data_IF_404604216289
#
_entry.id   IF_404604216289
#
_cell.length_a   1.000
_cell.length_b   1.000
_cell.length_c   1.000
_cell.angle_alpha   90.00
_cell.angle_beta   90.00
_cell.angle_gamma   90.00
#
_symmetry.space_group_name_H-M   'P 1'
#
loop_
_entity.id
_entity.type
_entity.pdbx_description
1 polymer ?
#
# COMPACT_ATOMS: atom_id res chain seq x y z
N UNK A 1 5.43 -8.75 55.93
CA UNK A 1 6.66 -9.98 56.26
C UNK A 1 6.79 -10.29 54.48
N UNK A 2 7.40 -9.99 54.21
CA UNK A 2 8.35 -10.14 53.18
C UNK A 2 9.34 -11.29 52.66
N UNK A 3 9.52 -12.67 52.15
CA UNK A 3 10.25 -14.10 52.22
C UNK A 3 11.10 -13.50 50.60
N UNK A 4 12.24 -13.64 51.01
CA UNK A 4 13.18 -13.23 49.73
C UNK A 4 13.30 -14.82 49.46
N UNK A 5 13.19 -15.44 48.29
CA UNK A 5 13.18 -16.82 47.51
C UNK A 5 14.74 -16.70 47.12
N UNK A 6 16.05 -17.32 47.41
CA UNK A 6 17.05 -17.07 46.45
C UNK A 6 16.64 -18.63 46.18
N UNK A 7 16.96 -19.13 44.86
CA UNK A 7 17.30 -20.24 44.36
C UNK A 7 18.62 -20.45 43.96
N UNK A 8 19.57 -21.07 44.66
CA UNK A 8 20.38 -21.64 43.79
C UNK A 8 20.60 -22.80 42.81
N UNK A 9 20.28 -22.31 41.42
CA UNK A 9 21.35 -23.00 40.41
C UNK A 9 22.66 -23.25 40.50
N UNK A 10 22.51 -25.02 40.39
CA UNK A 10 24.02 -25.86 40.52
C UNK A 10 23.31 -26.58 39.00
N UNK A 11 23.68 -26.47 38.19
CA UNK A 11 24.38 -27.70 37.37
C UNK A 11 24.60 -27.08 35.88
N UNK A 12 25.24 -27.88 35.31
CA UNK A 12 25.76 -29.09 34.41
C UNK A 12 26.50 -27.53 32.84
N UNK A 13 27.59 -27.43 32.84
CA UNK A 13 28.45 -27.97 31.83
C UNK A 13 27.76 -28.30 30.27
N UNK A 14 27.96 -27.26 29.53
CA UNK A 14 28.15 -27.56 27.84
C UNK A 14 29.26 -26.96 27.26
N UNK A 15 29.88 -27.61 27.49
CA UNK A 15 32.03 -27.26 26.73
C UNK A 15 32.02 -27.37 25.10
N UNK A 16 31.83 -25.69 25.01
CA UNK A 16 31.74 -25.69 23.32
C UNK A 16 33.15 -25.64 23.60
N UNK A 17 34.19 -25.97 22.73
CA UNK A 17 35.41 -26.21 22.48
C UNK A 17 35.26 -25.37 21.34
N UNK A 18 36.14 -24.19 21.63
CA UNK A 18 36.47 -23.06 20.12
C UNK A 18 37.84 -23.58 20.41
N UNK A 19 38.65 -24.02 19.33
CA UNK A 19 40.26 -24.30 18.82
C UNK A 19 40.26 -22.67 18.34
N UNK A 20 41.23 -22.15 19.07
CA UNK A 20 42.38 -20.82 18.70
C UNK A 20 43.40 -21.11 18.68
N UNK A 21 44.23 -20.27 17.95
CA UNK A 21 45.76 -20.60 17.62
C UNK A 21 46.64 -20.11 18.84
N UNK A 22 47.49 -21.01 18.53
CA UNK A 22 48.55 -20.73 19.75
C UNK A 22 49.65 -19.53 20.02
N UNK A 23 48.96 -17.99 19.83
CA UNK A 23 49.54 -17.14 20.37
C UNK A 23 49.22 -16.01 21.10
N UNK A 24 49.14 -15.42 22.06
CA UNK A 24 49.20 -14.96 23.10
C UNK A 24 48.54 -15.54 24.72
N UNK A 25 49.33 -15.90 25.21
CA UNK A 25 49.32 -16.09 26.67
C UNK A 25 49.52 -14.79 27.18
N UNK A 26 48.62 -14.10 27.96
CA UNK A 26 48.90 -13.18 28.84
C UNK A 26 47.94 -13.58 30.01
N UNK A 27 48.93 -13.51 31.30
CA UNK A 27 48.65 -13.36 32.76
C UNK A 27 47.13 -13.18 33.40
N UNK A 28 46.79 -14.34 34.04
CA UNK A 28 45.70 -14.38 35.08
C UNK A 28 45.93 -13.58 36.19
N UNK A 29 44.96 -11.92 36.05
CA UNK A 29 44.46 -11.57 37.50
C UNK A 29 43.41 -12.22 38.31
N UNK A 30 43.38 -12.54 39.37
CA UNK A 30 42.05 -13.15 40.40
C UNK A 30 41.49 -12.09 40.51
N UNK A 31 40.91 -10.79 40.25
CA UNK A 31 40.10 -10.06 41.45
C UNK A 31 38.49 -11.23 41.40
N UNK A 32 38.40 -11.46 42.44
CA UNK A 32 37.00 -11.49 43.00
C UNK A 32 36.07 -9.95 43.15
N UNK A 33 35.48 -10.04 42.12
CA UNK A 33 34.41 -9.29 42.44
C UNK A 33 32.84 -9.79 42.34
N UNK A 34 32.22 -10.37 43.27
CA UNK A 34 30.95 -10.70 43.52
C UNK A 34 30.12 -9.73 42.95
N UNK A 35 29.29 -9.58 41.73
CA UNK A 35 28.67 -8.57 41.58
C UNK A 35 27.60 -9.04 41.84
N UNK A 36 26.55 -8.46 43.06
CA UNK A 36 25.27 -9.06 43.05
C UNK A 36 24.47 -7.95 42.46
N UNK A 37 23.49 -8.49 41.33
CA UNK A 37 22.64 -7.66 40.58
C UNK A 37 21.29 -7.82 41.32
N UNK A 38 20.92 -7.45 41.60
CA UNK A 38 19.15 -7.31 42.40
C UNK A 38 18.14 -6.56 41.21
N UNK A 39 17.35 -7.93 40.14
CA UNK A 39 16.29 -7.28 39.56
C UNK A 39 15.54 -7.58 40.23
N UNK A 40 14.60 -5.63 40.67
CA UNK A 40 13.40 -6.23 40.93
C UNK A 40 12.43 -6.72 40.44
N UNK A 41 10.92 -7.29 41.02
CA UNK A 41 10.12 -8.03 39.99
C UNK A 41 9.56 -7.86 38.69
N UNK A 42 9.64 -8.23 37.68
CA UNK A 42 9.30 -7.88 36.44
C UNK A 42 7.88 -8.38 36.98
N UNK A 43 6.71 -6.97 37.26
CA UNK A 43 5.21 -7.54 36.28
C UNK A 43 4.89 -8.22 35.55
N UNK A 44 4.32 -8.79 35.27
CA UNK A 44 3.35 -9.66 34.37
C UNK A 44 2.89 -8.74 33.80
N UNK A 45 3.71 -8.55 32.36
CA UNK A 45 3.24 -7.79 31.56
C UNK A 45 2.03 -8.74 30.69
N UNK A 46 0.65 -8.65 31.26
CA UNK A 46 -0.72 -8.76 30.81
C UNK A 46 -0.52 -7.91 29.29
N UNK A 47 0.14 -9.17 28.40
CA UNK A 47 -0.21 -8.09 27.06
C UNK A 47 -2.01 -8.18 26.62
N UNK A 48 -2.50 -7.74 27.39
CA UNK A 48 -4.15 -7.53 27.07
C UNK A 48 -3.98 -7.05 25.73
N UNK A 49 -4.04 -8.30 24.33
CA UNK A 49 -5.04 -8.26 23.31
C UNK A 49 -6.33 -7.90 23.51
N UNK A 50 -6.19 -5.96 23.46
CA UNK A 50 -7.86 -5.38 23.44
C UNK A 50 -8.19 -5.76 21.67
N UNK A 51 -8.87 -6.34 21.59
CA UNK A 51 -9.75 -6.45 20.31
C UNK A 51 -10.43 -4.91 20.30
N UNK A 52 -9.84 -4.17 19.26
CA UNK A 52 -10.57 -3.12 19.57
C UNK A 52 -11.29 -2.79 18.33
N UNK A 53 -12.66 -3.70 19.04
CA UNK A 53 -14.28 -3.53 18.11
C UNK A 53 -14.51 -1.99 18.50
N UNK A 54 -13.92 -1.25 16.95
CA UNK A 54 -14.53 -0.04 16.93
C UNK A 54 -16.44 -0.45 16.56
N UNK A 55 -17.19 -0.26 17.66
CA UNK A 55 -18.63 -0.03 17.62
C UNK A 55 -18.47 1.40 16.96
N UNK A 56 -18.95 1.23 15.51
CA UNK A 56 -19.79 2.24 15.06
C UNK A 56 -21.10 2.02 15.66
N UNK A 57 -21.39 3.19 16.39
CA UNK A 57 -22.96 3.06 17.02
C UNK A 57 -23.98 3.38 15.84
N UNK A 58 -24.77 1.97 15.71
CA UNK A 58 -25.73 2.22 14.74
C UNK A 58 -26.50 3.11 15.39
N UNK A 59 -26.50 4.58 14.15
CA UNK A 59 -27.84 5.36 14.19
C UNK A 59 -29.17 4.28 13.69
N UNK A 60 -30.17 4.41 14.82
CA UNK A 60 -31.43 3.60 14.24
C UNK A 60 -31.57 4.51 13.32
N UNK A 61 -31.96 3.72 12.25
CA UNK A 61 -32.28 4.26 11.29
C UNK A 61 -33.62 5.19 10.70
N UNK A 62 -33.40 6.39 11.23
CA UNK A 62 -34.36 7.67 10.84
C UNK A 62 -33.06 7.74 9.52
N UNK A 63 -33.57 7.44 8.27
CA UNK A 63 -32.96 7.69 7.19
C UNK A 63 -32.39 8.96 6.98
N UNK A 64 -31.23 8.77 7.13
CA UNK A 64 -29.79 9.90 6.96
C UNK A 64 -30.45 11.07 6.11
N UNK A 65 -30.82 12.17 6.62
CA UNK A 65 -31.28 13.09 5.74
C UNK A 65 -30.15 13.59 4.94
N UNK A 66 -30.97 13.50 3.61
CA UNK A 66 -30.02 14.18 2.51
C UNK A 66 -29.36 14.78 2.51
N UNK A 67 -27.40 14.72 2.12
CA UNK A 67 -26.84 15.73 2.59
C UNK A 67 -26.93 17.10 1.84
N UNK A 68 -26.89 17.69 2.27
CA UNK A 68 -26.94 19.42 2.02
C UNK A 68 -26.11 19.47 0.91
N UNK A 69 -26.38 20.27 -0.51
CA UNK A 69 -25.22 20.12 -1.74
C UNK A 69 -24.41 20.84 -0.87
N UNK A 70 -24.09 22.17 -0.25
CA UNK A 70 -23.43 22.80 0.66
C UNK A 70 -22.20 21.96 1.29
N UNK A 71 -22.38 20.46 1.70
CA UNK A 71 -21.87 19.73 2.61
C UNK A 71 -20.93 19.08 1.81
N UNK A 72 -19.71 19.00 1.96
CA UNK A 72 -18.71 17.38 0.97
C UNK A 72 -19.58 16.10 1.41
N UNK A 73 -19.04 15.50 0.57
CA UNK A 73 -19.40 14.02 0.96
C UNK A 73 -18.54 13.74 2.11
N UNK A 74 -17.92 13.42 1.99
CA UNK A 74 -16.33 12.88 3.20
C UNK A 74 -17.02 13.93 4.44
N UNK A 75 -17.36 15.35 4.90
CA UNK A 75 -18.11 16.19 6.07
C UNK A 75 -18.55 15.21 6.71
N UNK A 76 -20.11 15.25 5.73
CA UNK A 76 -21.29 14.94 5.75
C UNK A 76 -21.19 13.56 6.74
N UNK A 77 -20.61 12.53 6.13
CA UNK A 77 -20.21 11.17 6.62
C UNK A 77 -19.58 11.06 7.72
N UNK A 78 -18.56 12.18 7.72
CA UNK A 78 -17.61 11.92 9.04
C UNK A 78 -18.53 12.69 10.16
N UNK A 79 -19.54 13.16 9.81
CA UNK A 79 -20.54 14.05 11.18
C UNK A 79 -20.85 12.71 11.58
N UNK A 80 -21.84 12.15 10.49
CA UNK A 80 -23.33 11.29 10.31
C UNK A 80 -22.47 9.82 11.52
N UNK A 81 -21.56 9.62 10.96
CA UNK A 81 -20.40 8.04 11.82
C UNK A 81 -19.92 8.31 12.87
N UNK A 82 -19.06 9.45 12.87
CA UNK A 82 -17.97 9.64 13.58
C UNK A 82 -18.55 10.99 14.40
N UNK A 83 -19.76 11.10 14.45
CA UNK A 83 -19.85 12.80 14.98
C UNK A 83 -19.57 14.19 15.27
N UNK A 84 -18.08 13.97 15.31
CA UNK A 84 -17.00 15.46 15.13
C UNK A 84 -16.45 15.73 13.59
N UNK A 85 -16.90 16.75 12.81
CA UNK A 85 -15.79 16.82 11.68
C UNK A 85 -14.75 17.09 11.89
N UNK A 86 -13.81 16.45 12.66
CA UNK A 86 -12.39 16.81 12.73
C UNK A 86 -11.28 16.17 11.74
N UNK A 87 -10.40 15.95 12.00
CA UNK A 87 -8.43 15.65 10.90
C UNK A 87 -8.83 14.38 11.40
N UNK A 88 -8.99 14.07 12.35
CA UNK A 88 -8.72 12.73 12.83
C UNK A 88 -9.63 12.09 12.50
N UNK A 89 -11.10 12.14 12.82
CA UNK A 89 -12.14 11.77 12.37
C UNK A 89 -12.37 11.51 10.85
N UNK A 90 -12.00 12.72 9.79
CA UNK A 90 -12.10 12.20 8.77
C UNK A 90 -10.56 11.10 8.51
N UNK A 91 -9.72 11.11 8.94
CA UNK A 91 -8.79 9.95 8.25
C UNK A 91 -9.56 9.04 8.39
N UNK A 92 -10.02 9.02 9.75
CA UNK A 92 -10.72 7.90 10.54
C UNK A 92 -11.86 7.07 9.30
N UNK A 93 -12.68 7.71 8.75
CA UNK A 93 -13.60 7.53 7.82
C UNK A 93 -12.99 6.90 6.35
N UNK A 94 -12.09 7.27 6.15
CA UNK A 94 -11.45 7.44 4.88
C UNK A 94 -10.46 6.11 5.01
N UNK A 95 -9.59 5.89 6.57
CA UNK A 95 -9.13 4.25 6.90
C UNK A 95 -10.17 3.25 6.76
N UNK A 96 -11.37 3.75 7.13
CA UNK A 96 -12.51 2.17 7.50
C UNK A 96 -13.08 2.29 6.26
N UNK A 97 -13.42 3.14 5.10
CA UNK A 97 -14.01 3.38 3.78
C UNK A 97 -12.70 2.21 2.81
N UNK A 98 -11.30 2.93 3.10
CA UNK A 98 -10.16 2.02 2.28
C UNK A 98 -10.24 1.06 2.51
N UNK A 99 -10.07 0.16 3.64
CA UNK A 99 -9.91 -0.64 3.84
C UNK A 99 -10.59 -1.79 4.02
N UNK A 100 -11.97 -1.39 3.63
CA UNK A 100 -13.13 -2.09 3.45
C UNK A 100 -13.51 -2.02 1.70
N UNK A 101 -12.83 -1.22 0.94
CA UNK A 101 -12.46 -1.65 -0.28
C UNK A 101 -11.41 -2.62 -0.92
N UNK A 102 -10.70 -2.52 0.45
CA UNK A 102 -9.19 -3.66 0.00
C UNK A 102 -9.59 -4.66 0.23
N UNK A 103 -9.85 -5.06 1.82
CA UNK A 103 -10.06 -5.93 2.34
C UNK A 103 -11.85 -6.75 2.44
N UNK A 104 -12.65 -5.60 2.13
CA UNK A 104 -14.23 -6.62 2.08
C UNK A 104 -14.36 -6.06 3.84
N UNK A 105 -15.56 -6.74 3.97
CA UNK A 105 -15.88 -6.13 5.53
C UNK A 105 -15.28 -6.99 6.24
N UNK A 106 -15.17 -6.06 7.02
CA UNK A 106 -14.65 -6.58 8.49
C UNK A 106 -14.98 -5.73 9.72
N UNK A 107 -15.94 -4.57 9.59
CA UNK A 107 -16.75 -4.24 11.02
C UNK A 107 -17.95 -4.62 10.38
N UNK A 108 -18.48 -3.93 11.94
CA UNK A 108 -20.39 -4.67 12.03
C UNK A 108 -20.81 -3.86 12.77
N UNK A 109 -22.23 -2.96 12.48
CA UNK A 109 -23.31 -3.90 11.51
C UNK A 109 -22.77 -3.31 10.12
N UNK A 110 -23.14 -4.50 8.79
CA UNK A 110 -22.72 -3.51 7.70
C UNK A 110 -24.10 -3.52 6.71
N UNK A 111 -24.04 -2.79 5.95
CA UNK A 111 -25.43 -2.99 5.51
C UNK A 111 -25.55 -3.41 4.23
N UNK A 112 -24.60 -4.05 3.21
CA UNK A 112 -24.10 -5.29 2.48
C UNK A 112 -22.48 -5.64 2.34
N UNK A 113 -22.79 -7.03 1.65
CA UNK A 113 -21.67 -7.73 1.30
C UNK A 113 -20.18 -6.92 0.41
N UNK A 114 -19.12 -7.10 0.89
CA UNK A 114 -18.28 -5.89 0.17
C UNK A 114 -17.26 -7.31 0.49
N UNK A 115 -16.81 -7.91 -0.86
CA UNK A 115 -15.93 -8.73 -1.25
C UNK A 115 -13.99 -7.91 -0.96
N UNK A 116 -14.01 -6.90 -1.60
CA UNK A 116 -12.84 -6.46 -1.67
C UNK A 116 -11.96 -6.54 -2.73
N UNK A 117 -10.98 -5.70 -2.97
CA UNK A 117 -9.85 -5.58 -4.61
C UNK A 117 -8.78 -6.80 -4.35
N UNK A 118 -8.64 -7.00 -3.25
CA UNK A 118 -7.64 -8.23 -3.01
C UNK A 118 -8.39 -9.91 -2.93
N UNK A 119 -10.12 -9.84 -3.33
CA UNK A 119 -10.64 -11.11 -3.37
C UNK A 119 -10.15 -11.49 -4.98
N UNK A 120 -9.71 -13.05 -4.88
CA UNK A 120 -8.89 -13.49 -5.90
C UNK A 120 -9.68 -13.87 -7.00
N UNK A 121 -11.24 -14.14 -6.82
CA UNK A 121 -12.31 -14.98 -7.53
C UNK A 121 -12.94 -13.88 -7.39
N UNK A 122 -12.84 -12.35 -8.11
CA UNK A 122 -14.25 -11.65 -8.32
C UNK A 122 -14.58 -11.68 -9.99
N UNK A 123 -15.21 -11.05 -9.58
CA UNK A 123 -16.02 -10.84 -11.29
C UNK A 123 -17.09 -9.84 -11.17
N UNK A 124 -16.51 -9.50 -12.11
CA UNK A 124 -17.49 -7.91 -12.85
C UNK A 124 -17.46 -8.33 -14.21
N UNK A 125 -19.32 -7.97 -14.18
CA UNK A 125 -20.01 -7.78 -16.08
C UNK A 125 -19.60 -8.97 -16.30
N UNK A 126 -19.49 -10.22 -15.80
CA UNK A 126 -19.09 -12.09 -16.00
C UNK A 126 -17.61 -12.07 -16.23
N UNK A 127 -17.16 -10.95 -16.36
CA UNK A 127 -15.52 -11.15 -16.22
C UNK A 127 -14.91 -12.09 -15.12
N UNK A 128 -14.65 -12.56 -15.04
CA UNK A 128 -13.24 -12.86 -13.76
C UNK A 128 -12.52 -11.84 -13.85
N UNK A 129 -12.26 -11.52 -12.59
CA UNK A 129 -11.07 -10.30 -12.51
C UNK A 129 -10.11 -10.97 -11.45
N UNK A 130 -8.86 -10.55 -11.08
CA UNK A 130 -8.60 -10.46 -9.99
C UNK A 130 -7.09 -9.25 -9.74
N UNK A 131 -7.36 -8.59 -8.96
CA UNK A 131 -6.24 -7.10 -8.46
C UNK A 131 -5.01 -7.52 -7.89
N UNK A 132 -5.35 -8.52 -7.20
CA UNK A 132 -4.09 -9.28 -5.90
C UNK A 132 -3.00 -9.54 -6.63
N UNK A 133 -2.97 -9.90 -8.05
CA UNK A 133 -1.62 -9.89 -8.38
C UNK A 133 -0.87 -8.62 -9.18
N UNK A 134 -1.33 -7.64 -8.60
CA UNK A 134 -0.53 -6.26 -8.92
C UNK A 134 -0.54 -6.27 -7.37
N UNK A 135 -0.78 -6.45 -6.36
CA UNK A 135 -0.22 -6.25 -4.85
C UNK A 135 0.83 -7.15 -4.16
N UNK A 136 0.65 -8.55 -4.68
CA UNK A 136 1.66 -9.01 -3.96
C UNK A 136 3.12 -9.67 -4.59
N UNK A 137 3.23 -8.68 -5.64
CA UNK A 137 5.10 -8.27 -6.49
C UNK A 137 5.16 -9.62 -7.11
N UNK A 138 4.22 -10.74 -7.72
CA UNK A 138 3.93 -11.50 -8.53
C UNK A 138 4.48 -11.20 -9.87
N UNK A 139 4.37 -9.35 -10.32
CA UNK A 139 3.99 -8.80 -11.82
C UNK A 139 4.98 -7.78 -11.60
N UNK A 140 5.42 -7.14 -12.63
CA UNK A 140 6.39 -6.14 -12.88
C UNK A 140 5.75 -4.91 -13.54
N UNK A 141 4.73 -4.52 -12.29
CA UNK A 141 3.20 -3.87 -12.66
C UNK A 141 3.42 -2.19 -12.08
N UNK A 142 4.59 -2.37 -11.10
CA UNK A 142 5.21 -1.14 -10.58
C UNK A 142 6.01 -0.09 -11.48
N UNK A 143 5.90 1.36 -11.28
CA UNK A 143 6.63 2.20 -12.41
C UNK A 143 7.38 2.14 -11.26
N UNK A 144 8.45 2.18 -11.36
CA UNK A 144 10.37 2.80 -10.48
C UNK A 144 10.84 3.45 -11.64
N UNK A 145 11.33 4.48 -11.41
CA UNK A 145 12.31 5.56 -12.70
C UNK A 145 11.78 5.12 -14.01
N UNK A 146 10.39 4.65 -14.49
CA UNK A 146 10.28 4.83 -15.91
C UNK A 146 10.28 3.31 -16.76
N UNK A 147 10.26 2.66 -15.30
CA UNK A 147 10.52 1.41 -15.59
C UNK A 147 9.62 0.40 -15.21
N UNK A 148 9.23 -1.26 -15.62
CA UNK A 148 8.17 -1.63 -14.96
C UNK A 148 9.08 -2.68 -13.44
N UNK A 149 8.61 -2.89 -12.44
CA UNK A 149 9.31 -3.56 -11.37
C UNK A 149 8.12 -4.28 -10.27
N UNK A 150 8.75 -5.28 -9.77
CA UNK A 150 8.16 -6.32 -8.85
C UNK A 150 7.89 -5.82 -7.70
N UNK A 151 6.59 -5.19 -7.03
CA UNK A 151 6.77 -4.64 -5.91
C UNK A 151 5.68 -5.19 -4.91
N UNK A 152 6.37 -5.94 -3.46
CA UNK A 152 4.88 -6.27 -2.88
C UNK A 152 4.90 -5.22 -1.94
N UNK A 153 3.38 -5.12 -1.91
CA UNK A 153 2.62 -3.64 -1.24
C UNK A 153 1.86 -4.62 0.11
N UNK A 154 1.86 -5.60 0.04
CA UNK A 154 1.51 -6.71 0.70
C UNK A 154 2.37 -7.02 2.24
N UNK A 155 3.76 -6.08 2.01
CA UNK A 155 4.74 -6.88 3.06
C UNK A 155 4.71 -6.25 4.55
N UNK A 156 3.61 -5.53 4.68
CA UNK A 156 3.04 -4.95 6.06
C UNK A 156 2.58 -5.70 7.03
N UNK A 157 2.04 -6.89 6.36
CA UNK A 157 1.24 -7.90 7.04
C UNK A 157 0.06 -8.30 6.97
N UNK A 158 -0.34 -7.44 5.39
CA UNK A 158 -1.48 -8.05 4.45
C UNK A 158 -2.72 -7.40 5.05
N UNK A 159 -3.76 -7.98 5.05
CA UNK A 159 -4.91 -7.72 5.62
C UNK A 159 -4.69 -7.82 7.03
N UNK A 160 -4.33 -8.78 7.91
CA UNK A 160 -4.69 -8.25 9.14
C UNK A 160 -4.39 -7.06 9.17
N UNK A 161 -3.17 -5.96 9.74
CA UNK A 161 -3.39 -4.59 10.54
C UNK A 161 -4.40 -4.09 9.47
N UNK A 162 -4.86 -4.15 8.31
CA UNK A 162 -6.28 -3.27 7.95
C UNK A 162 -7.05 -3.83 8.73
N UNK A 163 -8.02 -4.76 9.52
CA UNK A 163 -8.89 -5.45 10.38
C UNK A 163 -8.88 -4.75 11.76
N UNK A 164 -7.74 -4.23 11.65
CA UNK A 164 -7.93 -3.45 13.21
C UNK A 164 -7.19 -2.07 12.81
N UNK A 165 -7.62 -1.39 11.57
CA UNK A 165 -7.73 -0.02 11.46
C UNK A 165 -6.42 0.66 11.02
N UNK A 166 -5.40 -0.24 11.11
CA UNK A 166 -3.97 -0.12 10.81
C UNK A 166 -3.65 -0.21 9.31
N UNK A 167 -2.64 0.68 8.75
CA UNK A 167 -2.67 0.47 7.31
C UNK A 167 -1.16 -0.38 7.12
N UNK A 168 -0.46 -0.71 7.88
CA UNK A 168 0.44 -1.80 8.61
C UNK A 168 1.03 -2.02 10.13
N UNK A 169 1.49 -3.57 10.15
CA UNK A 169 2.27 -3.80 10.82
C UNK A 169 3.48 -2.23 11.35
N UNK A 170 4.00 -2.42 10.73
CA UNK A 170 5.38 -1.45 10.59
C UNK A 170 4.79 0.38 9.83
N UNK A 171 5.81 1.20 9.89
CA UNK A 171 5.92 2.38 9.09
C UNK A 171 6.59 2.53 8.38
N UNK A 172 7.39 1.49 7.62
CA UNK A 172 8.54 1.44 6.73
C UNK A 172 7.77 0.31 5.72
N UNK A 173 6.95 -0.56 5.44
CA UNK A 173 6.69 -1.25 4.49
C UNK A 173 6.05 -0.70 2.89
N UNK A 174 5.82 -0.93 2.39
CA UNK A 174 5.36 -0.26 1.28
C UNK A 174 4.03 -0.50 1.12
N UNK A 175 3.32 -1.91 2.11
CA UNK A 175 1.95 -1.58 2.53
C UNK A 175 1.62 0.19 3.05
N UNK A 176 2.06 0.12 4.18
CA UNK A 176 1.83 0.94 4.76
C UNK A 176 2.03 2.33 4.08
N UNK A 177 3.19 2.85 3.29
CA UNK A 177 2.75 3.81 2.10
C UNK A 177 1.71 3.45 1.15
N UNK A 178 1.68 2.44 0.66
CA UNK A 178 0.28 2.39 -0.14
C UNK A 178 -0.58 2.53 0.47
N UNK A 179 -1.36 2.21 2.20
CA UNK A 179 -2.50 2.64 2.14
C UNK A 179 -2.77 3.77 2.76
N UNK A 180 -1.25 5.01 3.77
CA UNK A 180 -1.52 6.12 3.79
C UNK A 180 -1.72 7.02 3.08
N UNK A 181 -1.03 6.67 1.67
CA UNK A 181 -1.19 7.39 0.05
C UNK A 181 -2.87 6.98 0.16
N UNK A 182 -3.41 5.76 0.03
CA UNK A 182 -5.11 5.89 -0.33
C UNK A 182 -5.53 6.66 0.56
N UNK A 183 -5.31 7.08 1.57
CA UNK A 183 -6.35 7.31 2.79
C UNK A 183 -6.47 9.40 2.55
N UNK A 184 -5.17 9.44 2.29
CA UNK A 184 -5.17 10.95 1.82
C UNK A 184 -5.62 11.25 0.52
N UNK A 185 -4.99 10.35 -0.78
CA UNK A 185 -5.53 10.64 -1.96
C UNK A 185 -7.37 10.48 -1.74
N UNK A 186 -7.78 9.77 -1.52
CA UNK A 186 -9.39 9.71 -1.44
C UNK A 186 -9.73 11.05 -0.57
N UNK A 187 -9.07 11.58 0.31
CA UNK A 187 -9.41 12.50 1.14
C UNK A 187 -9.50 14.12 0.42
N UNK A 188 -8.68 14.22 -0.51
CA UNK A 188 -8.40 15.16 -1.67
C UNK A 188 -9.82 14.73 -2.18
N UNK A 189 -9.76 13.75 -3.20
CA UNK A 189 -10.83 13.73 -4.04
C UNK A 189 -11.61 13.79 -3.57
N UNK A 190 -12.43 13.07 -2.29
CA UNK A 190 -13.60 13.43 -1.66
C UNK A 190 -13.98 14.90 -1.42
N UNK A 191 -13.07 15.98 -1.38
CA UNK A 191 -13.22 17.16 -0.65
C UNK A 191 -13.25 16.89 1.25
N UNK A 192 -12.46 16.67 1.42
CA UNK A 192 -12.59 16.67 3.24
C UNK A 192 -12.28 17.95 3.39
N UNK A 193 -12.94 18.75 4.45
CA UNK A 193 -12.55 20.08 4.59
C UNK A 193 -10.89 20.02 5.32
N UNK A 194 -11.10 18.90 6.58
CA UNK A 194 -9.68 19.04 7.12
C UNK A 194 -8.40 18.61 6.38
N UNK A 195 -8.33 17.92 5.32
CA UNK A 195 -7.04 17.41 4.44
C UNK A 195 -6.10 18.06 4.50
N UNK A 196 -4.80 17.68 4.98
CA UNK A 196 -3.80 18.43 4.94
C UNK A 196 -3.41 19.08 6.35
N UNK A 197 -4.23 18.82 7.43
CA UNK A 197 -3.94 19.80 8.77
C UNK A 197 -3.52 18.50 9.94
N UNK A 198 -2.92 19.00 10.60
CA UNK A 198 -2.71 17.88 11.71
C UNK A 198 -3.20 16.38 12.32
N UNK A 199 -3.17 15.37 12.00
CA UNK A 199 -3.91 14.06 12.23
C UNK A 199 -4.75 13.41 10.83
N UNK A 200 -4.37 14.45 10.03
CA UNK A 200 -5.03 13.84 8.35
C UNK A 200 -4.32 14.71 7.60
N UNK A 201 -2.95 13.93 7.36
CA UNK A 201 -1.86 14.36 6.50
C UNK A 201 -2.06 14.74 5.28
N UNK A 202 -1.43 15.71 4.22
CA UNK A 202 -1.88 15.50 2.59
C UNK A 202 -1.16 14.66 1.94
N UNK A 203 -2.04 14.18 1.05
CA UNK A 203 -1.03 12.93 -0.15
C UNK A 203 0.19 14.01 -0.83
N UNK A 204 1.22 12.71 -0.51
CA UNK A 204 2.90 13.37 -0.79
C UNK A 204 3.26 12.11 -1.82
N UNK A 205 2.54 11.35 -2.62
CA UNK A 205 2.53 10.43 -3.39
C UNK A 205 2.57 10.92 -4.68
N UNK A 206 3.26 10.31 -5.86
CA UNK A 206 3.53 11.10 -7.03
C UNK A 206 1.79 11.39 -7.62
N UNK A 207 2.13 12.75 -8.41
CA UNK A 207 0.61 13.54 -8.65
C UNK A 207 0.15 13.27 -9.77
N UNK A 208 0.44 11.98 -11.21
CA UNK A 208 -0.24 11.04 -11.82
C UNK A 208 -0.77 9.72 -11.65
N UNK A 209 -1.99 9.11 -11.53
CA UNK A 209 -2.27 8.34 -11.33
C UNK A 209 -2.01 7.31 -12.58
N UNK A 210 -1.97 8.29 -13.89
CA UNK A 210 -1.29 7.32 -15.37
C UNK A 210 0.15 7.05 -14.92
N UNK A 211 1.19 7.91 -14.66
CA UNK A 211 2.53 7.14 -13.98
C UNK A 211 2.74 6.12 -12.89
N UNK A 212 1.73 6.29 -11.83
CA UNK A 212 1.92 5.13 -10.82
C UNK A 212 1.53 3.79 -11.51
N UNK A 213 0.90 3.97 -12.51
CA UNK A 213 -0.56 2.57 -13.15
C UNK A 213 0.06 2.15 -14.36
N UNK A 214 0.91 2.53 -15.35
CA UNK A 214 0.53 2.47 -16.58
C UNK A 214 1.65 1.33 -17.13
N UNK A 215 2.17 0.85 -15.94
CA UNK A 215 2.81 -0.60 -15.78
C UNK A 215 1.64 -2.05 -15.62
N UNK A 216 0.51 -1.60 -15.07
CA UNK A 216 -0.46 -2.68 -15.09
C UNK A 216 -1.49 -3.44 -15.65
N UNK A 217 -1.53 -2.18 -17.02
CA UNK A 217 -2.39 -2.54 -18.57
C UNK A 217 -3.58 -2.93 -17.86
N UNK A 218 -4.11 -1.79 -17.47
CA UNK A 218 -5.55 -1.86 -16.42
C UNK A 218 -6.70 -2.17 -17.68
N UNK A 219 -7.59 -3.42 -17.58
CA UNK A 219 -8.80 -3.47 -18.75
C UNK A 219 -10.40 -2.51 -17.75
N UNK A 220 -10.98 -2.33 -18.61
CA UNK A 220 -12.17 -1.39 -18.47
C UNK A 220 -12.93 -2.55 -16.97
N UNK A 221 -12.73 -4.07 -16.94
CA UNK A 221 -13.53 -4.43 -16.04
C UNK A 221 -12.71 -4.67 -14.82
N UNK A 222 -11.39 -4.46 -14.99
CA UNK A 222 -10.44 -4.20 -13.55
C UNK A 222 -10.79 -3.05 -12.82
N UNK A 223 -10.74 -1.43 -13.96
CA UNK A 223 -11.09 -0.41 -13.61
C UNK A 223 -12.23 -0.47 -12.89
N UNK A 224 -13.35 -0.47 -13.79
CA UNK A 224 -14.68 -0.94 -13.24
C UNK A 224 -15.08 -1.97 -11.54
N UNK A 225 -13.89 -3.15 -11.53
CA UNK A 225 -13.99 -3.56 -10.31
C UNK A 225 -13.64 -3.02 -9.08
N UNK A 226 -12.41 -2.15 -9.32
CA UNK A 226 -12.13 -1.57 -8.36
C UNK A 226 -13.35 -0.44 -7.95
N UNK A 227 -13.67 0.49 -8.90
CA UNK A 227 -15.33 1.62 -8.67
C UNK A 227 -15.79 1.17 -7.86
N UNK A 228 -16.35 -0.10 -8.53
CA UNK A 228 -17.59 -1.39 -7.47
C UNK A 228 -17.13 -1.69 -6.26
N UNK A 229 -15.96 -1.98 -5.86
CA UNK A 229 -15.15 -2.15 -4.57
C UNK A 229 -15.53 -1.01 -3.57
N UNK A 230 -15.09 0.24 -4.30
CA UNK A 230 -15.26 1.73 -3.71
C UNK A 230 -16.85 1.95 -3.16
N UNK A 231 -17.62 2.13 -3.80
CA UNK A 231 -18.94 2.25 -4.03
C UNK A 231 -19.58 0.87 -3.03
N UNK A 232 -19.62 -0.14 -3.11
CA UNK A 232 -19.66 -1.27 -2.04
C UNK A 232 -19.31 -1.00 -1.08
N UNK A 233 -18.36 -0.56 -0.77
CA UNK A 233 -17.67 -0.07 0.90
C UNK A 233 -18.37 0.97 1.57
N UNK A 234 -18.74 2.32 0.90
CA UNK A 234 -19.00 3.48 1.06
C UNK A 234 -21.17 2.77 1.45
N UNK A 235 -21.51 2.05 0.66
CA UNK A 235 -22.81 1.91 0.88
C UNK A 235 -23.27 0.80 1.95
N UNK A 236 -21.83 -0.11 2.34
CA UNK A 236 -21.52 -0.92 3.56
C UNK A 236 -21.85 0.05 5.42
N UNK A 237 -21.38 1.03 4.99
CA UNK A 237 -21.14 2.17 6.63
C UNK A 237 -22.54 3.10 6.08
N UNK A 238 -23.49 2.89 5.16
CA UNK A 238 -24.97 3.41 5.32
C UNK A 238 -24.73 4.93 4.44
N UNK A 239 -23.63 5.15 3.71
CA UNK A 239 -23.70 5.88 2.84
C UNK A 239 -24.85 5.78 1.46
N UNK A 240 -25.51 6.91 1.04
CA UNK A 240 -26.82 7.09 0.14
C UNK A 240 -26.52 6.37 -1.19
N UNK A 241 -26.77 5.60 -1.86
CA UNK A 241 -27.06 5.32 -3.40
C UNK A 241 -26.71 6.52 -4.03
N UNK A 242 -27.42 7.61 -3.95
CA UNK A 242 -26.87 8.78 -4.84
C UNK A 242 -25.69 9.65 -4.39
N UNK A 243 -24.97 9.12 -3.26
CA UNK A 243 -23.62 9.91 -2.84
C UNK A 243 -22.82 8.61 -3.37
N UNK A 244 -23.03 7.60 -3.06
CA UNK A 244 -22.14 6.24 -3.67
C UNK A 244 -21.98 6.39 -5.17
N UNK A 245 -23.03 7.06 -5.79
CA UNK A 245 -22.88 7.00 -7.41
C UNK A 245 -22.51 8.40 -7.70
N UNK A 246 -22.33 9.20 -7.02
CA UNK A 246 -21.58 10.32 -7.20
C UNK A 246 -20.21 10.45 -7.20
N UNK A 247 -19.85 9.63 -6.09
CA UNK A 247 -18.63 9.14 -6.13
C UNK A 247 -17.56 8.04 -7.24
N UNK A 248 -18.90 6.98 -7.97
CA UNK A 248 -18.13 6.15 -8.88
C UNK A 248 -17.85 7.12 -10.41
N UNK A 249 -18.99 7.75 -9.97
CA UNK A 249 -18.80 8.38 -11.35
C UNK A 249 -17.39 9.58 -10.92
N UNK A 250 -17.13 10.26 -10.33
CA UNK A 250 -15.88 11.49 -9.89
C UNK A 250 -14.76 9.92 -10.48
N UNK A 251 -14.71 8.87 -9.91
CA UNK A 251 -13.64 7.91 -10.31
C UNK A 251 -13.65 7.29 -11.80
N UNK A 252 -14.97 6.79 -12.48
CA UNK A 252 -14.92 6.90 -13.60
C UNK A 252 -14.74 7.83 -14.60
N UNK A 253 -15.02 8.88 -14.45
CA UNK A 253 -13.85 10.13 -15.17
C UNK A 253 -12.79 10.39 -15.10
N UNK A 254 -12.27 10.20 -13.72
CA UNK A 254 -10.95 10.35 -12.99
C UNK A 254 -9.81 9.25 -13.45
N UNK A 255 -10.73 8.03 -13.91
CA UNK A 255 -9.72 6.94 -14.15
C UNK A 255 -10.04 6.34 -15.41
N UNK A 256 -10.96 6.23 -16.24
CA UNK A 256 -11.51 5.00 -16.67
C UNK A 256 -11.16 5.45 -18.33
N UNK A 257 -11.65 7.05 -18.54
CA UNK A 257 -11.38 7.54 -19.68
C UNK A 257 -9.67 7.12 -20.17
N UNK A 258 -9.25 6.77 -21.13
CA UNK A 258 -8.29 6.19 -22.29
C UNK A 258 -8.10 7.50 -22.82
N UNK A 259 -6.79 8.01 -22.36
CA UNK A 259 -6.11 9.41 -23.33
C UNK A 259 -6.74 10.55 -22.18
N UNK A 260 -7.52 10.40 -21.35
CA UNK A 260 -7.98 11.48 -20.76
C UNK A 260 -7.19 13.03 -20.74
N UNK A 261 -8.09 14.38 -20.74
CA UNK A 261 -7.17 15.55 -20.24
C UNK A 261 -6.69 15.19 -18.90
N UNK A 262 -5.59 15.94 -18.59
CA UNK A 262 -5.18 15.97 -17.19
C UNK A 262 -6.36 16.51 -16.31
N UNK A 263 -6.43 16.64 -15.28
CA UNK A 263 -7.54 16.78 -14.50
C UNK A 263 -7.11 16.99 -12.74
N UNK A 264 -7.04 17.83 -12.26
CA UNK A 264 -6.41 17.94 -11.11
C UNK A 264 -7.41 17.70 -9.63
N UNK A 265 -7.12 16.35 -8.54
CA UNK A 265 -7.72 15.98 -7.66
C UNK A 265 -7.15 16.30 -6.90
N UNK A 266 -5.59 16.36 -6.74
CA UNK A 266 -4.78 16.84 -5.50
C UNK A 266 -4.31 18.45 -6.00
N UNK A 267 -5.26 19.43 -5.65
CA UNK A 267 -5.52 20.74 -5.55
C UNK A 267 -3.31 21.04 -5.59
N UNK A 268 -2.82 20.92 -4.75
CA UNK A 268 -1.47 21.19 -4.48
C UNK A 268 -0.59 20.89 -5.90
N UNK A 269 -0.83 19.78 -6.17
CA UNK A 269 0.06 19.07 -7.54
C UNK A 269 -0.63 19.99 -9.34
N UNK A 270 -1.78 20.06 -8.98
CA UNK A 270 -2.39 20.74 -10.19
C UNK A 270 -3.15 19.56 -11.21
N UNK A 271 -3.29 19.86 -12.17
CA UNK A 271 -3.20 19.36 -13.66
C UNK A 271 -2.44 18.06 -13.75
N UNK A 272 -3.06 16.85 -14.02
CA UNK A 272 -2.08 16.12 -14.08
C UNK A 272 -2.44 14.95 -14.87
N UNK A 273 -2.21 13.73 -15.13
CA UNK A 273 -2.75 12.97 -16.21
C UNK A 273 -3.70 11.79 -15.35
N UNK A 274 -4.33 11.59 -15.37
CA UNK A 274 -5.17 10.65 -13.94
C UNK A 274 -5.84 9.02 -15.04
N UNK A 275 -5.75 8.89 -16.36
CA UNK A 275 -6.18 7.68 -16.71
C UNK A 275 -5.50 6.90 -16.40
N UNK A 276 -5.89 5.43 -15.97
CA UNK A 276 -5.63 4.16 -15.81
C UNK A 276 -5.57 3.09 -16.36
N UNK A 277 -6.94 3.90 -16.83
CA UNK A 277 -7.63 2.01 -18.00
C UNK A 277 -6.71 2.62 -18.98
N UNK A 278 -5.89 1.50 -19.80
CA UNK A 278 -4.50 1.79 -20.47
C UNK A 278 -5.14 0.49 -21.81
N UNK A 279 -5.37 -0.66 -21.52
CA UNK A 279 -5.59 -1.54 -22.03
C UNK A 279 -6.36 -0.88 -23.39
N UNK A 280 -6.30 -1.82 -24.41
CA UNK A 280 -7.07 -1.61 -25.90
C UNK A 280 -8.54 -1.69 -26.11
N UNK A 281 -9.33 -1.85 -24.79
CA UNK A 281 -10.46 -2.03 -24.35
C UNK A 281 -10.75 -0.88 -24.05
N UNK A 282 -10.43 -0.17 -23.33
CA UNK A 282 -10.68 0.95 -22.58
C UNK A 282 -11.68 2.32 -23.59
N UNK A 283 -12.58 2.52 -22.93
CA UNK A 283 -13.17 3.93 -23.77
C UNK A 283 -12.63 4.77 -23.85
N UNK A 284 -12.13 5.17 -24.85
CA UNK A 284 -11.90 6.77 -25.46
C UNK A 284 -12.17 7.72 -24.52
N UNK A 285 -11.71 8.99 -23.84
CA UNK A 285 -12.30 9.88 -23.45
C UNK A 285 -12.75 10.92 -24.47
N UNK A 286 -13.92 11.89 -24.48
CA UNK A 286 -14.25 12.51 -25.49
C UNK A 286 -13.59 13.66 -26.07
N UNK A 287 -12.65 14.02 -25.33
CA UNK A 287 -11.43 14.99 -25.89
C UNK A 287 -10.28 14.25 -25.63
N UNK A 288 -10.16 13.28 -26.16
CA UNK A 288 -8.79 12.62 -25.74
C UNK A 288 -7.56 13.37 -26.50
N UNK A 289 -6.44 13.15 -25.25
CA UNK A 289 -4.89 13.47 -25.59
C UNK A 289 -3.77 12.65 -25.63
N UNK A 290 -4.39 11.78 -26.72
CA UNK A 290 -3.13 9.93 -26.55
C UNK A 290 -1.76 10.37 -26.65
N UNK A 291 -1.64 11.56 -27.35
CA UNK A 291 0.21 12.19 -27.48
C UNK A 291 0.80 12.67 -25.72
N UNK A 292 -0.01 13.00 -24.98
CA UNK A 292 0.09 13.03 -23.58
C UNK A 292 0.58 11.59 -22.66
N UNK A 293 0.56 11.09 -23.86
CA UNK A 293 0.76 9.63 -22.92
C UNK A 293 1.85 8.40 -23.49
N UNK A 294 2.54 7.57 -22.69
CA UNK A 294 3.19 6.67 -23.57
C UNK A 294 3.05 5.69 -24.29
N UNK A 295 3.49 4.79 -24.70
CA UNK A 295 2.86 4.02 -25.58
C UNK A 295 2.92 2.98 -24.47
N UNK A 296 1.09 2.18 -24.29
CA UNK A 296 0.82 1.42 -23.41
C UNK A 296 2.46 0.09 -23.65
N UNK A 297 2.82 -0.03 -22.49
CA UNK A 297 3.68 -1.32 -22.12
C UNK A 297 2.86 -2.81 -22.38
N UNK A 298 1.88 -2.84 -22.41
CA UNK A 298 1.26 -4.18 -22.80
C UNK A 298 0.85 -4.34 -20.99
N UNK A 299 0.39 -5.78 -21.22
CA UNK A 299 0.28 -6.53 -19.74
C UNK A 299 1.80 -7.13 -18.90
N UNK A 300 2.00 -6.75 -18.11
CA UNK A 300 3.38 -6.80 -17.18
C UNK A 300 3.63 -8.39 -17.01
N UNK A 301 4.92 -8.46 -16.98
CA UNK A 301 5.54 -9.93 -17.20
C UNK A 301 5.44 -10.56 -15.52
N UNK A 302 5.52 -11.69 -15.95
CA UNK A 302 5.38 -12.11 -14.26
C UNK A 302 6.89 -12.15 -13.87
N UNK A 303 7.34 -12.03 -12.63
CA UNK A 303 8.87 -11.45 -11.90
C UNK A 303 9.56 -13.22 -11.77
N UNK A 304 8.60 -14.31 -11.15
CA UNK A 304 8.65 -15.05 -10.81
C UNK A 304 9.58 -16.49 -12.29
N UNK A 305 9.22 -15.76 -13.39
CA UNK A 305 9.20 -16.68 -14.41
C UNK A 305 11.10 -16.21 -15.49
N UNK A 306 11.17 -15.40 -14.71
CA UNK A 306 12.68 -15.03 -15.27
C UNK A 306 13.93 -15.79 -14.71
N UNK A 307 13.33 -16.86 -13.92
CA UNK A 307 14.64 -18.04 -13.75
C UNK A 307 15.12 -18.60 -14.74
N UNK A 308 13.96 -19.03 -15.65
CA UNK A 308 13.76 -20.47 -16.75
C UNK A 308 14.73 -20.18 -17.73
N UNK A 309 15.43 -19.06 -17.93
CA UNK A 309 16.07 -19.11 -19.66
C UNK A 309 17.32 -19.16 -19.27
N UNK A 310 18.32 -19.99 -18.64
CA UNK A 310 19.70 -20.30 -18.28
C UNK A 310 20.06 -21.78 -18.72
N UNK A 311 20.10 -22.32 -19.66
CA UNK A 311 20.50 -23.32 -20.35
C UNK A 311 20.79 -23.12 -21.83
N UNK A 312 21.45 -23.08 -22.62
CA UNK A 312 21.79 -24.08 -24.07
C UNK A 312 23.23 -23.07 -24.56
N UNK A 313 24.35 -23.34 -23.94
CA UNK A 313 25.27 -22.88 -24.45
C UNK A 313 26.04 -24.43 -25.14
N UNK A 314 25.13 -23.67 -26.79
CA UNK A 314 25.78 -24.74 -27.67
C UNK A 314 27.16 -24.58 -28.59
N UNK A 315 28.36 -25.22 -28.00
CA UNK A 315 29.00 -25.16 -29.28
C UNK A 315 29.50 -25.46 -30.42
N UNK A 316 29.57 -24.39 -31.35
CA UNK A 316 30.38 -24.88 -32.24
C UNK A 316 31.72 -23.81 -33.17
N UNK A 317 32.74 -24.05 -33.11
CA UNK A 317 33.63 -23.39 -33.35
C UNK A 317 33.43 -23.49 -35.15
N UNK A 318 34.33 -22.11 -35.50
CA UNK A 318 34.55 -22.11 -37.37
C UNK A 318 35.61 -20.64 -37.00
N UNK A 319 36.57 -20.70 -37.62
CA UNK A 319 38.03 -19.84 -37.52
C UNK A 319 38.01 -18.43 -38.29
N UNK A 320 38.51 -17.54 -37.59
CA UNK A 320 39.59 -16.59 -37.99
C UNK A 320 39.24 -15.70 -39.42
N UNK A 321 39.11 -14.25 -38.92
CA UNK A 321 40.04 -13.35 -39.58
C UNK A 321 39.55 -11.73 -39.24
N UNK A 322 40.74 -11.77 -38.45
CA UNK A 322 41.69 -9.93 -38.49
C UNK A 322 40.53 -9.02 -38.77
N UNK A 323 41.12 -7.78 -38.18
CA UNK A 323 40.50 -6.16 -38.52
C UNK A 323 40.14 -5.48 -37.83
N UNK A 324 41.34 -4.44 -36.73
CA UNK A 324 41.40 -3.67 -35.67
C UNK A 324 40.45 -2.68 -35.97
N UNK A 325 40.37 -2.13 -35.01
CA UNK A 325 40.54 -0.95 -34.36
C UNK A 325 40.51 -0.64 -33.26
N UNK A 326 41.33 0.50 -32.56
CA UNK A 326 41.36 1.19 -31.25
C UNK A 326 40.87 2.21 -31.33
N UNK A 327 40.28 2.63 -30.09
CA UNK A 327 40.18 3.40 -28.84
C UNK A 327 38.79 3.39 -28.25
N UNK A 328 38.94 3.76 -26.72
CA UNK A 328 39.46 4.83 -25.89
C UNK A 328 38.76 4.80 -24.27
N UNK A 329 39.28 4.07 -23.57
CA UNK A 329 38.68 4.69 -21.74
C UNK A 329 38.40 5.96 -21.65
N UNK A 330 37.55 6.58 -21.63
CA UNK A 330 37.86 8.19 -20.66
C UNK A 330 36.42 8.02 -19.58
N UNK A 331 36.42 8.15 -18.22
CA UNK A 331 35.79 8.23 -17.29
C UNK A 331 36.75 9.45 -16.50
N UNK A 332 35.12 9.96 -16.42
CA UNK A 332 35.16 11.48 -15.56
C UNK A 332 33.48 11.30 -14.90
N UNK A 333 33.04 11.32 -14.00
CA UNK A 333 32.96 11.81 -12.71
C UNK A 333 32.21 13.25 -12.32
N UNK A 334 31.11 12.86 -11.30
CA UNK A 334 30.66 13.93 -10.79
C UNK A 334 28.83 14.42 -11.50
N UNK A 335 28.03 14.03 -10.79
CA UNK A 335 27.84 15.13 -9.01
C UNK A 335 26.59 13.78 -8.55
N UNK A 336 26.53 13.70 -7.23
CA UNK A 336 25.97 14.41 -5.80
C UNK A 336 24.06 14.28 -6.25
N UNK A 337 23.30 13.66 -5.26
CA UNK A 337 21.92 13.90 -4.99
C UNK A 337 21.06 13.90 -5.86
N UNK A 338 20.06 13.12 -5.32
CA UNK A 338 18.40 13.30 -5.27
C UNK A 338 17.98 12.18 -4.79
N UNK A 339 17.01 13.13 -3.55
CA UNK A 339 16.60 11.77 -3.01
C UNK A 339 15.88 10.66 -3.45
N UNK A 340 16.31 9.44 -3.25
CA UNK A 340 15.70 8.05 -3.26
C UNK A 340 14.75 8.03 -2.31
N UNK A 341 13.38 8.23 -2.59
CA UNK A 341 11.69 7.83 -2.00
C UNK A 341 10.88 8.86 -2.71
N UNK A 342 10.41 7.88 -4.03
CA UNK A 342 9.36 7.66 -4.70
C UNK A 342 8.87 6.65 -4.92
N UNK A 343 8.52 6.40 -3.46
CA UNK A 343 7.40 4.62 -2.92
C UNK A 343 7.28 5.00 -1.83
#
# INVERSE_FOLDING_TARGET
MSGSICALSTNQRNVITVDLPSSLRASRIKAHRTFRICFPPRAPSTIMFFKSLVVVAAVVSSGLAQRPSSTSICDYYTTALLKDNNATNQYTLLTLLVNTAVIGNYTQPNHNSVPGILSPNATFNGTSVNLAKYFDGALKSTNQNGQGSAVNFLDGGGAAPLMMNKPANDTTSKQYGLLTHLYSYFGAALNCSTYGNSGFPAYAGAPSMYTVHKFMDLDPNEVGYFIQQVGLSATSFGVTTDDATAVGKLLTTTFDGKCSAAATVIPSQGPQLQAICTADGCPMAANANCSAYDANPGEPANATAAASSSTSSSSKGGAIANGGVSVAFLAAVSAIVLFGLSM
#
